data_IF_831391188316
#
_entry.id   IF_831391188316
#
_cell.length_a   1.000
_cell.length_b   1.000
_cell.length_c   1.000
_cell.angle_alpha   90.00
_cell.angle_beta   90.00
_cell.angle_gamma   90.00
#
_symmetry.space_group_name_H-M   'P 1'
#
loop_
_entity.id
_entity.type
_entity.pdbx_description
1 polymer ?
#
# COMPACT_ATOMS: atom_id res chain seq x y z
N UNK A 1 31.87 36.07 22.48
CA UNK A 1 30.56 35.98 22.14
C UNK A 1 29.63 35.69 20.36
N UNK A 2 29.56 34.72 20.12
CA UNK A 2 29.24 34.63 18.59
C UNK A 2 28.55 33.74 18.55
N UNK A 3 27.18 33.25 18.51
CA UNK A 3 26.30 32.43 17.56
C UNK A 3 26.48 31.32 17.66
N UNK A 4 26.13 30.05 18.64
CA UNK A 4 25.91 28.97 18.35
C UNK A 4 24.56 28.98 18.60
N UNK A 5 23.61 28.94 17.83
CA UNK A 5 22.07 29.40 18.01
C UNK A 5 21.63 29.42 16.10
N UNK A 6 21.48 27.95 15.87
CA UNK A 6 20.67 27.52 15.00
C UNK A 6 21.03 26.13 14.07
N UNK A 7 20.99 25.08 14.70
CA UNK A 7 20.99 23.92 14.51
C UNK A 7 20.23 22.97 15.42
N UNK A 8 18.92 23.42 16.07
CA UNK A 8 18.52 22.72 16.87
C UNK A 8 16.46 23.19 16.77
N UNK A 9 16.13 23.40 15.31
CA UNK A 9 14.84 23.14 15.19
C UNK A 9 14.28 22.28 13.62
N UNK A 10 14.69 21.47 13.26
CA UNK A 10 13.98 20.92 12.25
C UNK A 10 14.12 19.18 12.79
N UNK A 11 13.40 19.06 13.94
CA UNK A 11 13.29 17.89 15.11
C UNK A 11 11.53 17.96 14.75
N UNK A 12 11.07 17.39 13.36
CA UNK A 12 9.58 16.88 13.48
C UNK A 12 9.78 15.58 13.03
N UNK A 13 8.78 15.50 14.48
CA UNK A 13 8.88 13.97 15.03
C UNK A 13 8.43 13.22 13.97
N UNK A 14 9.47 12.69 12.88
CA UNK A 14 8.99 11.57 12.39
C UNK A 14 9.57 10.46 13.17
N UNK A 15 8.64 9.55 13.81
CA UNK A 15 8.94 8.70 14.06
C UNK A 15 9.35 7.30 13.55
N UNK A 16 10.20 7.31 13.04
CA UNK A 16 11.00 6.05 12.44
C UNK A 16 11.75 5.51 13.31
N UNK A 17 10.93 4.62 13.61
CA UNK A 17 11.63 3.29 14.98
C UNK A 17 13.31 2.91 14.11
N UNK A 18 14.15 4.06 14.77
CA UNK A 18 15.24 3.47 15.08
C UNK A 18 15.80 2.19 15.73
N UNK A 19 15.75 1.14 15.18
CA UNK A 19 15.99 -0.32 15.62
C UNK A 19 17.63 -0.72 15.65
N UNK A 20 18.39 -0.33 16.51
CA UNK A 20 19.94 -0.30 16.58
C UNK A 20 19.90 -2.55 17.32
N UNK A 21 20.33 -3.06 16.60
CA UNK A 21 20.61 -4.33 16.88
C UNK A 21 21.83 -3.98 17.50
N UNK A 22 21.60 -4.62 18.86
CA UNK A 22 23.30 -4.44 19.56
C UNK A 22 24.27 -5.72 19.18
N UNK A 23 25.00 -4.48 19.06
CA UNK A 23 26.32 -5.48 18.88
C UNK A 23 27.03 -6.48 20.03
N UNK A 24 27.39 -7.63 19.67
CA UNK A 24 28.46 -7.91 20.98
C UNK A 24 29.92 -7.94 20.97
N UNK A 25 30.24 -7.67 21.87
CA UNK A 25 31.14 -6.92 22.81
C UNK A 25 32.75 -7.86 21.20
N UNK A 26 33.00 -6.45 20.64
CA UNK A 26 34.47 -6.86 20.25
C UNK A 26 34.04 -6.83 18.58
N UNK A 27 32.66 -6.61 18.23
CA UNK A 27 32.68 -6.31 16.67
C UNK A 27 33.34 -5.23 15.92
N UNK A 28 33.62 -4.96 14.91
CA UNK A 28 33.96 -3.71 14.60
C UNK A 28 33.11 -3.13 13.36
N UNK A 29 31.88 -3.36 13.68
CA UNK A 29 31.02 -2.77 13.34
C UNK A 29 29.85 -3.20 14.20
N UNK A 30 28.18 -2.35 13.10
CA UNK A 30 27.41 -1.86 13.94
C UNK A 30 26.29 -2.00 12.30
N UNK A 31 24.74 -2.19 12.25
CA UNK A 31 24.07 -1.73 11.58
C UNK A 31 22.97 -1.78 12.06
N UNK A 32 22.02 -0.69 11.68
CA UNK A 32 20.63 -0.15 11.93
C UNK A 32 19.50 0.21 10.89
N UNK A 33 18.28 0.44 11.13
CA UNK A 33 17.49 0.23 9.60
C UNK A 33 16.97 1.87 10.02
N UNK A 34 17.00 2.33 9.69
CA UNK A 34 15.59 3.62 9.20
C UNK A 34 14.46 3.67 8.53
N UNK A 35 13.33 3.08 8.57
CA UNK A 35 12.34 3.41 7.35
C UNK A 35 12.03 4.50 7.35
N UNK A 36 11.64 4.82 5.71
CA UNK A 36 10.80 6.67 5.41
C UNK A 36 8.99 6.09 4.67
N UNK A 37 8.48 7.06 5.12
CA UNK A 37 7.02 7.07 4.87
C UNK A 37 6.75 6.64 3.01
N UNK A 38 7.95 7.35 2.34
CA UNK A 38 7.65 6.16 0.76
C UNK A 38 8.01 5.46 0.39
N UNK A 39 8.49 4.25 1.71
CA UNK A 39 8.45 3.07 1.18
C UNK A 39 9.65 2.28 0.97
N UNK A 40 11.00 3.59 1.33
CA UNK A 40 12.16 3.27 1.19
C UNK A 40 12.77 2.79 2.82
N UNK A 41 13.39 2.18 2.76
CA UNK A 41 14.43 1.73 3.75
C UNK A 41 15.79 1.84 4.12
N UNK A 42 16.71 2.76 4.69
CA UNK A 42 17.85 3.06 4.69
C UNK A 42 18.51 1.83 5.41
N UNK A 43 19.73 0.96 5.32
CA UNK A 43 20.41 0.40 6.70
C UNK A 43 21.68 0.89 6.44
N UNK A 44 22.32 1.72 7.86
CA UNK A 44 23.12 2.41 8.04
C UNK A 44 23.80 1.65 8.69
N UNK A 45 25.25 1.55 8.23
CA UNK A 45 26.30 0.69 8.37
C UNK A 45 27.81 1.28 8.88
N UNK A 46 27.50 0.81 10.30
CA UNK A 46 29.21 1.78 11.18
C UNK A 46 30.23 1.05 11.97
N UNK A 47 31.02 2.00 11.68
CA UNK A 47 32.31 1.57 12.09
C UNK A 47 32.47 1.34 13.83
N UNK A 48 32.75 0.19 14.20
CA UNK A 48 32.97 0.72 15.95
C UNK A 48 34.37 0.62 16.01
N UNK A 49 35.56 0.53 15.36
CA UNK A 49 36.69 1.04 15.18
C UNK A 49 36.93 1.89 14.18
N UNK A 50 37.85 2.61 13.99
CA UNK A 50 38.15 3.64 13.00
C UNK A 50 39.22 2.47 11.95
N UNK A 51 38.40 2.72 10.33
CA UNK A 51 38.96 1.83 9.46
C UNK A 51 39.28 2.70 8.51
N UNK A 52 40.46 2.66 7.72
CA UNK A 52 40.76 3.33 6.34
C UNK A 52 40.00 2.74 4.91
N UNK A 53 39.94 1.34 5.02
CA UNK A 53 38.72 0.57 3.83
C UNK A 53 38.43 -0.61 4.81
N UNK A 54 36.91 -0.59 4.17
CA UNK A 54 36.89 -2.17 4.24
C UNK A 54 35.86 -2.69 3.18
N UNK A 55 35.61 -4.04 3.48
CA UNK A 55 35.03 -4.58 2.08
C UNK A 55 33.81 -5.04 2.75
N UNK A 56 32.90 -5.45 1.78
CA UNK A 56 31.06 -5.48 3.02
C UNK A 56 30.39 -6.29 1.66
N UNK A 57 30.00 -7.47 2.20
CA UNK A 57 28.84 -8.12 1.23
C UNK A 57 27.68 -8.00 2.15
N UNK A 58 26.29 -7.78 1.13
CA UNK A 58 25.18 -7.67 1.78
C UNK A 58 24.42 -8.10 0.97
N UNK A 59 23.75 -9.28 1.46
CA UNK A 59 23.05 -10.32 1.48
C UNK A 59 21.59 -9.82 1.81
N UNK A 60 20.12 -10.18 0.90
CA UNK A 60 18.91 -9.50 1.29
C UNK A 60 17.93 -10.30 0.52
N UNK A 61 16.59 -10.33 0.97
CA UNK A 61 15.65 -10.76 -0.17
C UNK A 61 15.35 -9.94 -1.20
N UNK A 62 15.16 -10.17 -2.93
CA UNK A 62 14.71 -9.43 -3.66
C UNK A 62 13.22 -9.70 -3.19
N UNK A 63 12.23 -10.83 -3.13
CA UNK A 63 10.93 -10.57 -2.93
C UNK A 63 10.54 -9.93 -1.95
N UNK A 64 11.32 -9.26 -1.06
CA UNK A 64 11.26 -8.32 -0.04
C UNK A 64 11.88 -6.56 -0.66
N UNK A 65 12.89 -6.91 -0.62
CA UNK A 65 13.69 -5.36 -1.03
C UNK A 65 14.57 -5.67 -2.53
N UNK A 66 14.09 -4.03 -3.05
CA UNK A 66 15.04 -3.95 -4.11
C UNK A 66 15.90 -2.90 -4.20
N UNK A 67 17.37 -2.78 -3.95
CA UNK A 67 18.50 -2.05 -4.19
C UNK A 67 18.16 -0.98 -4.73
N UNK A 68 18.06 0.48 -4.18
CA UNK A 68 18.22 1.65 -5.24
C UNK A 68 19.76 2.52 -4.76
N UNK A 69 20.59 2.50 -4.28
CA UNK A 69 21.14 3.01 -3.86
C UNK A 69 22.00 3.50 -2.73
N UNK A 70 23.31 3.28 -2.99
CA UNK A 70 23.97 3.63 -1.79
C UNK A 70 24.89 5.16 -1.58
N UNK A 71 24.48 5.91 0.39
CA UNK A 71 25.85 7.17 0.32
C UNK A 71 27.08 6.82 1.24
N UNK A 72 27.50 7.15 0.89
CA UNK A 72 28.64 6.55 1.81
C UNK A 72 29.62 8.31 2.30
N UNK A 73 30.89 8.36 2.98
CA UNK A 73 31.45 9.61 3.00
C UNK A 73 33.04 8.54 2.60
N UNK A 74 32.94 7.72 2.63
CA UNK A 74 34.49 7.46 1.80
C UNK A 74 34.73 8.01 0.28
N UNK A 75 35.87 8.15 0.36
CA UNK A 75 36.16 8.96 -1.25
C UNK A 75 36.37 8.28 -2.27
N UNK A 76 36.82 6.65 -2.31
CA UNK A 76 36.60 5.66 -3.26
C UNK A 76 35.65 4.71 -2.31
N UNK A 77 34.80 4.32 -3.43
CA UNK A 77 33.99 3.29 -3.50
C UNK A 77 33.67 2.66 -4.45
N UNK A 78 33.00 1.57 -4.49
CA UNK A 78 33.08 0.34 -5.21
C UNK A 78 31.47 -0.15 -4.93
N UNK A 79 30.45 -0.33 -5.74
CA UNK A 79 29.37 -1.19 -5.80
C UNK A 79 28.99 -2.30 -6.89
N UNK A 80 29.36 -3.46 -6.39
CA UNK A 80 28.43 -4.67 -7.26
C UNK A 80 27.49 -5.04 -6.91
N UNK A 81 26.61 -4.44 -7.88
CA UNK A 81 24.56 -4.90 -7.62
C UNK A 81 24.55 -6.21 -8.04
N UNK A 82 24.13 -7.27 -7.61
CA UNK A 82 23.23 -8.50 -8.14
C UNK A 82 21.99 -8.72 -7.66
N UNK A 83 20.72 -9.83 -7.84
CA UNK A 83 19.87 -9.36 -7.35
C UNK A 83 19.53 -9.75 -6.04
N UNK A 84 20.52 -10.43 -5.15
CA UNK A 84 20.14 -11.02 -3.90
C UNK A 84 21.41 -10.68 -3.28
N UNK A 85 22.32 -9.95 -3.72
CA UNK A 85 23.60 -9.46 -2.94
C UNK A 85 24.40 -8.17 -3.24
N UNK A 86 24.89 -7.62 -2.41
CA UNK A 86 25.93 -6.21 -2.92
C UNK A 86 27.27 -6.67 -2.47
N UNK A 87 28.27 -6.33 -3.25
CA UNK A 87 29.48 -6.27 -3.01
C UNK A 87 29.95 -5.05 -2.99
N UNK A 88 30.73 -4.69 -1.92
CA UNK A 88 30.65 -2.99 -1.79
C UNK A 88 32.50 -2.70 -1.01
N UNK A 89 33.20 -2.66 -1.88
CA UNK A 89 34.76 -1.99 -1.50
C UNK A 89 34.75 -0.18 -1.21
N UNK A 90 34.91 0.04 0.18
CA UNK A 90 34.84 1.30 0.54
C UNK A 90 36.87 1.73 0.92
N UNK A 91 37.32 2.49 0.56
CA UNK A 91 38.21 3.04 0.55
C UNK A 91 38.74 4.22 0.69
N UNK A 92 39.53 4.90 2.12
CA UNK A 92 39.71 6.26 2.57
C UNK A 92 41.35 6.58 2.03
N UNK A 93 41.88 7.48 1.81
CA UNK A 93 43.37 7.38 1.78
C UNK A 93 44.16 8.00 2.91
N UNK A 94 43.36 8.94 3.70
CA UNK A 94 43.87 9.34 5.09
C UNK A 94 43.19 8.39 6.51
N UNK A 95 44.16 8.52 7.07
CA UNK A 95 43.76 7.64 8.63
C UNK A 95 42.35 8.43 9.24
N UNK A 96 41.72 7.86 9.65
CA UNK A 96 40.22 8.30 10.19
C UNK A 96 40.50 8.54 11.75
N UNK A 97 39.80 9.75 12.08
CA UNK A 97 39.67 9.98 13.52
C UNK A 97 39.40 8.88 14.29
N UNK A 98 39.66 8.79 15.51
CA UNK A 98 38.89 7.82 16.95
C UNK A 98 37.77 7.90 16.88
N UNK A 99 36.69 8.24 16.14
CA UNK A 99 35.10 8.30 16.36
C UNK A 99 34.93 7.51 15.51
N UNK A 100 33.13 6.78 16.03
CA UNK A 100 32.10 5.69 15.49
C UNK A 100 32.03 6.18 13.64
N UNK A 101 32.21 5.47 12.71
CA UNK A 101 31.89 6.07 11.62
C UNK A 101 30.55 5.13 10.99
N UNK A 102 30.20 6.43 10.15
CA UNK A 102 29.50 5.58 9.03
C UNK A 102 29.95 4.97 8.05
N UNK A 103 29.87 3.69 7.27
CA UNK A 103 30.30 3.67 6.66
C UNK A 103 30.09 3.74 5.33
N UNK A 104 28.64 3.10 5.46
CA UNK A 104 27.92 3.35 4.46
C UNK A 104 26.08 2.99 4.42
N UNK A 105 25.65 4.18 4.09
CA UNK A 105 23.92 4.35 4.25
C UNK A 105 23.21 3.28 2.73
N UNK A 106 22.43 2.47 2.58
CA UNK A 106 22.45 1.36 1.77
C UNK A 106 20.42 1.55 1.81
N UNK A 107 20.20 2.26 0.80
CA UNK A 107 18.36 2.33 0.30
C UNK A 107 18.37 1.03 -0.39
N UNK A 108 16.93 0.75 0.36
CA UNK A 108 16.50 -0.52 -0.31
C UNK A 108 14.64 0.38 -0.54
N UNK A 109 14.24 -0.25 -1.65
CA UNK A 109 12.44 0.04 -2.04
C UNK A 109 12.32 -1.21 -1.48
N UNK A 110 10.92 -0.91 -0.49
CA UNK A 110 10.28 -2.28 0.09
C UNK A 110 9.24 -2.79 -1.38
N UNK A 111 9.34 -4.04 -1.41
CA UNK A 111 8.54 -4.82 -2.58
C UNK A 111 7.08 -5.43 -1.98
N UNK A 112 6.14 -5.56 -1.54
CA UNK A 112 4.91 -6.29 -0.96
C UNK A 112 4.82 -6.26 -0.07
N UNK A 113 3.94 -7.22 0.41
CA UNK A 113 3.77 -7.49 1.74
C UNK A 113 4.50 -8.53 2.31
N UNK A 114 5.21 -8.45 3.68
CA UNK A 114 5.72 -9.19 4.27
C UNK A 114 5.92 -8.65 5.47
N UNK A 115 6.26 -9.40 6.87
CA UNK A 115 6.43 -9.20 8.04
C UNK A 115 7.19 -8.51 8.82
N UNK A 116 8.43 -9.27 7.95
CA UNK A 116 10.01 -8.99 8.52
C UNK A 116 10.47 -9.67 7.64
N UNK A 117 12.25 -9.26 7.33
CA UNK A 117 13.20 -9.58 5.89
C UNK A 117 14.41 -9.68 7.25
N UNK A 118 15.47 -10.14 6.86
CA UNK A 118 16.83 -9.91 7.23
C UNK A 118 17.74 -8.89 5.83
N UNK A 119 18.79 -8.29 6.41
CA UNK A 119 19.20 -7.94 5.51
C UNK A 119 20.69 -8.06 6.34
N UNK A 120 21.61 -9.19 6.16
CA UNK A 120 23.21 -9.92 6.10
C UNK A 120 23.63 -8.87 5.97
N UNK A 121 24.86 -8.06 6.55
CA UNK A 121 25.93 -7.32 6.27
C UNK A 121 26.90 -8.05 6.89
N UNK A 122 28.39 -8.81 6.12
CA UNK A 122 29.27 -9.11 6.27
C UNK A 122 30.49 -8.28 6.24
N UNK A 123 31.29 -8.22 6.83
CA UNK A 123 32.77 -7.67 6.82
C UNK A 123 33.96 -9.10 6.38
N UNK A 124 34.59 -8.79 5.29
CA UNK A 124 35.83 -10.21 4.84
C UNK A 124 36.87 -9.33 4.88
N UNK A 125 37.17 -7.84 4.90
CA UNK A 125 38.14 -6.67 5.61
C UNK A 125 37.53 -5.73 6.38
N UNK A 126 38.50 -4.94 7.00
CA UNK A 126 38.50 -4.29 7.70
C UNK A 126 39.68 -3.75 7.88
N UNK A 127 40.00 -2.39 8.40
CA UNK A 127 41.42 -1.48 8.25
C UNK A 127 42.54 -2.57 7.76
N UNK A 128 42.40 -3.53 6.69
CA UNK A 128 43.44 -4.09 6.03
C UNK A 128 43.63 -5.08 6.55
N UNK A 129 42.69 -6.18 7.53
CA UNK A 129 42.85 -7.00 8.04
C UNK A 129 41.89 -8.39 7.24
N UNK A 130 41.72 -9.32 7.20
CA UNK A 130 41.17 -10.20 7.48
C UNK A 130 39.79 -10.26 8.22
N UNK A 131 38.74 -10.39 8.11
CA UNK A 131 37.97 -10.61 9.23
C UNK A 131 36.98 -11.31 8.91
N UNK A 132 35.69 -11.82 9.58
CA UNK A 132 34.75 -12.45 9.09
C UNK A 132 33.51 -12.62 10.06
N UNK A 133 32.73 -11.17 10.07
CA UNK A 133 31.95 -10.69 10.85
C UNK A 133 30.31 -10.33 9.96
N UNK A 134 29.39 -11.12 11.01
CA UNK A 134 28.15 -10.55 10.06
C UNK A 134 27.16 -10.19 10.99
N UNK A 135 26.62 -9.02 10.86
CA UNK A 135 25.34 -8.34 11.16
C UNK A 135 24.35 -8.34 10.48
N UNK A 136 23.54 -8.98 11.41
CA UNK A 136 22.16 -9.08 10.96
C UNK A 136 21.09 -8.04 11.35
N UNK A 137 20.59 -7.47 10.26
CA UNK A 137 19.68 -6.38 10.49
C UNK A 137 18.06 -6.97 10.35
N UNK A 138 17.15 -6.74 11.41
CA UNK A 138 15.55 -7.27 10.57
C UNK A 138 15.07 -5.98 10.83
N UNK A 139 15.05 -5.73 9.20
CA UNK A 139 13.80 -4.44 8.50
C UNK A 139 12.44 -5.59 9.25
N UNK A 140 11.66 -4.39 9.47
CA UNK A 140 10.13 -4.62 9.90
C UNK A 140 9.68 -4.22 8.46
N UNK A 141 8.68 -5.25 7.72
CA UNK A 141 8.03 -4.62 6.58
C UNK A 141 7.04 -3.47 7.56
N UNK A 142 5.91 -3.16 6.50
CA UNK A 142 5.06 -1.82 6.89
C UNK A 142 3.94 -2.81 7.15
N UNK A 143 3.77 -4.54 6.85
CA UNK A 143 2.85 -4.82 7.16
C UNK A 143 1.83 -5.31 6.00
N UNK A 144 3.07 -5.02 4.75
CA UNK A 144 2.20 -5.27 3.69
C UNK A 144 1.77 -6.17 3.10
N UNK A 145 0.24 -7.03 3.69
CA UNK A 145 -0.44 -8.22 3.60
C UNK A 145 -0.28 -8.43 2.39
N UNK A 146 0.25 -8.02 0.87
CA UNK A 146 -0.03 -8.66 0.19
C UNK A 146 1.14 -8.04 -1.04
N UNK A 147 2.11 -9.37 -1.66
CA UNK A 147 2.92 -9.49 -2.50
C UNK A 147 2.80 -8.54 -3.69
N UNK A 148 1.66 -8.53 -4.20
CA UNK A 148 1.33 -8.00 -5.38
C UNK A 148 0.44 -6.43 -5.43
N UNK A 149 0.74 -6.00 -3.86
CA UNK A 149 0.66 -4.42 -3.47
C UNK A 149 1.44 -3.79 -3.38
N UNK A 150 2.42 -3.12 -4.43
CA UNK A 150 4.00 -2.76 -3.89
C UNK A 150 3.61 -1.47 -3.60
N UNK A 151 4.41 -0.73 -2.88
CA UNK A 151 4.33 0.54 -1.86
C UNK A 151 4.60 2.00 -2.93
N UNK A 152 3.98 2.45 -2.83
CA UNK A 152 4.02 3.32 -3.76
C UNK A 152 3.37 3.36 -4.69
N UNK A 153 2.35 2.25 -4.72
CA UNK A 153 1.39 2.30 -5.99
C UNK A 153 -0.05 3.09 -5.80
N UNK A 154 -0.91 3.47 -6.81
CA UNK A 154 -1.98 4.50 -6.26
C UNK A 154 -3.04 3.97 -5.64
N UNK A 155 -3.14 3.11 -5.28
CA UNK A 155 -4.28 2.35 -4.52
C UNK A 155 -3.29 1.40 -3.26
N UNK A 156 -1.71 0.94 -3.15
CA UNK A 156 -1.77 0.98 -1.44
C UNK A 156 -1.87 1.20 -0.37
N UNK A 157 -2.51 2.20 -0.34
CA UNK A 157 -2.47 2.95 1.09
C UNK A 157 -4.34 2.30 1.30
N UNK A 158 -4.88 2.70 0.55
CA UNK A 158 -6.54 1.98 0.09
C UNK A 158 -6.90 0.73 0.02
N UNK A 159 -5.84 -0.32 -0.21
CA UNK A 159 -6.14 -1.46 -0.37
C UNK A 159 -4.98 -2.02 1.14
N UNK A 160 -4.09 -1.29 1.84
CA UNK A 160 -3.66 -1.97 3.07
C UNK A 160 -4.57 -1.50 4.68
N UNK A 161 -4.96 -0.43 4.13
CA UNK A 161 -6.20 0.07 5.05
C UNK A 161 -7.48 -0.83 5.19
N UNK A 162 -8.11 -1.02 4.15
CA UNK A 162 -9.22 -1.68 3.72
C UNK A 162 -9.23 -3.57 4.44
N UNK A 163 -7.77 -3.64 3.89
CA UNK A 163 -7.76 -5.10 4.37
C UNK A 163 -7.04 -5.05 5.71
N UNK A 164 -6.38 -3.93 6.88
CA UNK A 164 -5.95 -4.36 7.79
C UNK A 164 -7.15 -4.06 8.87
N UNK A 165 -8.68 -3.40 8.00
CA UNK A 165 -9.91 -3.78 9.08
C UNK A 165 -10.64 -4.42 8.75
N UNK A 166 -9.69 -5.84 7.91
CA UNK A 166 -10.83 -6.54 7.49
C UNK A 166 -12.13 -6.51 6.27
N UNK A 167 -11.98 -5.28 5.90
CA UNK A 167 -12.91 -4.98 4.87
C UNK A 167 -13.70 -5.65 3.54
N UNK A 168 -11.85 -5.83 3.03
CA UNK A 168 -11.39 -6.88 1.63
C UNK A 168 -10.71 -7.61 2.21
N UNK A 169 -10.40 -8.89 1.49
CA UNK A 169 -9.83 -9.95 1.44
C UNK A 169 -9.01 -10.24 0.19
N UNK A 170 -8.32 -10.42 0.59
CA UNK A 170 -6.93 -11.48 -0.34
C UNK A 170 -7.52 -12.69 -1.44
N UNK A 171 -7.31 -12.18 -2.54
CA UNK A 171 -7.09 -13.85 -3.39
C UNK A 171 -7.06 -15.25 -2.96
N UNK A 172 -5.79 -14.82 -1.82
CA UNK A 172 -5.05 -15.48 -0.87
C UNK A 172 -4.46 -14.63 0.28
N UNK A 173 -3.73 -15.35 1.09
CA UNK A 173 -2.99 -14.73 2.20
C UNK A 173 -2.10 -13.79 1.81
N UNK A 174 -1.34 -13.80 0.09
CA UNK A 174 -0.24 -13.50 0.37
C UNK A 174 -0.38 -12.46 -1.49
N UNK A 175 -1.91 -12.48 -1.50
CA UNK A 175 -1.91 -11.68 -2.84
C UNK A 175 -3.19 -10.82 -2.88
N UNK A 176 -3.20 -10.07 -3.71
CA UNK A 176 -4.29 -9.29 -3.51
C UNK A 176 -5.40 -9.39 -4.99
N UNK A 177 -4.71 -9.40 -6.01
CA UNK A 177 -5.08 -9.41 -6.90
C UNK A 177 -5.52 -7.86 -7.85
N UNK A 178 -4.70 -6.87 -7.59
CA UNK A 178 -5.30 -5.48 -7.46
C UNK A 178 -5.72 -5.59 -9.14
N UNK A 179 -5.47 -6.12 -10.36
CA UNK A 179 -6.08 -5.95 -11.70
C UNK A 179 -6.95 -6.86 -12.04
N UNK A 180 -7.35 -7.87 -11.09
CA UNK A 180 -8.68 -8.67 -11.50
C UNK A 180 -9.86 -7.89 -11.58
N UNK A 181 -10.76 -8.22 -12.06
CA UNK A 181 -12.14 -7.50 -11.93
C UNK A 181 -13.19 -8.16 -10.99
N UNK A 182 -14.09 -7.51 -10.18
CA UNK A 182 -14.78 -7.98 -9.43
C UNK A 182 -16.41 -7.89 -10.08
N UNK A 183 -16.81 -9.07 -9.30
CA UNK A 183 -17.65 -9.46 -9.87
C UNK A 183 -18.96 -8.79 -8.90
N UNK A 184 -20.33 -9.01 -8.79
CA UNK A 184 -21.40 -8.59 -7.58
C UNK A 184 -21.45 -9.14 -6.53
N UNK A 185 -21.44 -10.27 -6.84
CA UNK A 185 -21.16 -11.47 -5.80
C UNK A 185 -19.75 -11.18 -4.83
N UNK A 186 -18.93 -10.39 -5.18
CA UNK A 186 -17.73 -10.16 -4.53
C UNK A 186 -17.66 -8.70 -4.24
N UNK A 187 -18.63 -7.72 -4.83
CA UNK A 187 -18.85 -6.00 -3.67
C UNK A 187 -19.93 -6.14 -2.97
N UNK A 188 -21.00 -6.38 -3.25
CA UNK A 188 -22.06 -6.45 -2.22
C UNK A 188 -21.11 -7.25 -0.55
N UNK A 189 -20.87 -8.03 -0.66
CA UNK A 189 -20.34 -8.13 0.74
C UNK A 189 -19.08 -7.39 1.31
N UNK A 190 -18.29 -6.47 0.69
CA UNK A 190 -17.63 -5.40 1.29
C UNK A 190 -18.30 -4.57 1.52
N UNK A 191 -20.10 -4.14 1.05
CA UNK A 191 -20.61 -2.95 2.04
C UNK A 191 -21.16 -3.43 2.77
N UNK A 192 -21.31 -5.07 3.14
CA UNK A 192 -22.12 -5.31 4.36
C UNK A 192 -21.40 -5.45 5.27
N UNK A 193 -20.04 -5.84 4.86
CA UNK A 193 -18.58 -6.06 5.98
C UNK A 193 -18.35 -4.39 6.69
N UNK A 194 -18.30 -3.35 6.16
CA UNK A 194 -18.41 -1.85 6.18
C UNK A 194 -19.16 -1.42 7.12
N UNK A 195 -20.82 -2.30 6.97
CA UNK A 195 -21.92 -2.03 7.60
C UNK A 195 -21.86 -2.40 9.07
N UNK A 196 -20.99 -3.28 9.60
CA UNK A 196 -20.93 -4.88 10.41
C UNK A 196 -21.93 -5.99 10.30
N UNK A 197 -22.37 -5.72 8.93
CA UNK A 197 -22.97 -7.19 9.26
C UNK A 197 -22.59 -8.39 8.88
N UNK A 198 -23.53 -9.40 9.78
CA UNK A 198 -22.54 -10.65 10.17
C UNK A 198 -22.18 -11.51 8.61
N UNK A 199 -21.02 -11.94 8.39
CA UNK A 199 -21.20 -13.68 7.48
C UNK A 199 -22.19 -14.21 7.64
N UNK A 200 -23.40 -14.59 7.37
CA UNK A 200 -24.82 -15.75 7.26
C UNK A 200 -25.00 -16.01 5.87
N UNK A 201 -26.21 -16.97 6.47
CA UNK A 201 -26.45 -17.51 5.05
C UNK A 201 -28.14 -16.98 5.25
N UNK A 202 -28.74 -16.82 3.73
CA UNK A 202 -29.94 -16.42 3.41
C UNK A 202 -30.96 -16.81 2.25
N UNK A 203 -32.27 -16.79 2.70
CA UNK A 203 -32.92 -16.69 1.93
C UNK A 203 -33.05 -15.23 0.84
N UNK A 204 -33.12 -15.51 -0.09
CA UNK A 204 -33.46 -13.78 -0.93
C UNK A 204 -34.38 -13.89 -1.76
N UNK A 205 -35.10 -13.10 -2.56
CA UNK A 205 -35.91 -13.17 -3.50
C UNK A 205 -35.53 -13.27 -5.01
N UNK A 206 -33.78 -13.41 -5.36
CA UNK A 206 -33.39 -13.21 -6.44
C UNK A 206 -33.28 -14.80 -7.11
N UNK A 207 -33.69 -15.51 -7.62
CA UNK A 207 -33.31 -16.91 -7.96
C UNK A 207 -32.30 -17.66 -8.46
N UNK A 208 -31.45 -16.81 -8.71
CA UNK A 208 -29.70 -17.23 -9.08
C UNK A 208 -28.71 -16.96 -7.93
N UNK A 209 -29.87 -16.77 -6.46
CA UNK A 209 -28.91 -16.72 -5.55
C UNK A 209 -28.49 -18.19 -4.69
N UNK A 210 -28.01 -18.90 -4.57
CA UNK A 210 -27.77 -19.91 -3.65
C UNK A 210 -27.81 -19.80 -2.21
N UNK A 211 -28.49 -20.39 -1.46
CA UNK A 211 -29.12 -19.64 0.15
C UNK A 211 -27.05 -19.87 1.00
N UNK A 212 -26.86 -21.50 0.49
CA UNK A 212 -25.19 -21.79 1.10
C UNK A 212 -24.02 -21.25 0.53
N UNK A 213 -24.31 -19.58 -0.09
CA UNK A 213 -23.31 -19.00 -1.12
C UNK A 213 -22.74 -18.25 0.39
N UNK A 214 -21.48 -17.48 0.44
CA UNK A 214 -20.56 -16.90 1.37
C UNK A 214 -21.58 -15.65 1.02
N UNK A 215 -21.89 -15.08 0.02
CA UNK A 215 -22.60 -13.70 -0.47
C UNK A 215 -23.94 -13.79 -0.19
N UNK A 216 -24.78 -15.05 0.34
CA UNK A 216 -26.49 -14.54 0.39
C UNK A 216 -27.09 -14.08 1.14
N UNK A 217 -26.21 -13.92 2.54
CA UNK A 217 -26.96 -12.86 3.57
C UNK A 217 -26.76 -11.27 3.32
N UNK A 218 -25.23 -11.31 2.68
CA UNK A 218 -25.06 -9.95 2.38
C UNK A 218 -26.34 -9.17 1.41
N UNK A 219 -26.66 -10.15 0.24
CA UNK A 219 -27.63 -9.94 -0.88
C UNK A 219 -28.79 -10.03 -0.27
N UNK A 220 -29.43 -10.50 0.83
CA UNK A 220 -30.35 -10.32 1.29
C UNK A 220 -30.12 -9.12 2.34
N UNK A 221 -29.84 -8.52 3.23
CA UNK A 221 -29.32 -7.45 3.39
C UNK A 221 -29.63 -6.32 3.10
N UNK A 222 -28.62 -6.31 1.74
CA UNK A 222 -28.63 -5.18 0.20
C UNK A 222 -29.84 -5.18 -0.26
N UNK A 223 -30.45 -6.34 -0.92
CA UNK A 223 -31.65 -5.96 -0.80
C UNK A 223 -32.99 -5.89 -0.13
N UNK A 224 -32.75 -5.91 1.34
CA UNK A 224 -33.86 -5.46 1.79
C UNK A 224 -33.64 -3.97 2.62
N UNK A 225 -32.42 -3.33 2.24
CA UNK A 225 -32.27 -1.82 3.05
C UNK A 225 -32.14 -1.03 1.65
N UNK A 226 -33.01 -1.45 0.39
CA UNK A 226 -32.59 -1.08 -1.05
C UNK A 226 -31.61 -0.30 -1.50
N UNK A 227 -30.71 -1.19 -1.46
CA UNK A 227 -28.97 -0.81 -1.91
C UNK A 227 -28.86 -1.43 -3.04
N UNK A 228 -29.58 -2.54 -3.22
CA UNK A 228 -29.61 -3.86 -4.50
C UNK A 228 -30.78 -3.87 -5.11
N UNK A 229 -31.38 -3.74 -6.27
CA UNK A 229 -32.27 -3.99 -6.95
C UNK A 229 -32.70 -4.80 -8.05
N UNK A 230 -31.60 -5.77 -8.31
CA UNK A 230 -31.37 -6.66 -9.00
C UNK A 230 -31.30 -6.49 -10.39
N UNK A 231 -31.48 -7.57 -11.58
CA UNK A 231 -31.61 -7.14 -12.66
C UNK A 231 -32.92 -7.96 -13.26
N UNK A 232 -33.17 -7.78 -14.32
CA UNK A 232 -34.81 -8.20 -15.08
C UNK A 232 -34.97 -9.60 -14.99
N UNK A 233 -35.80 -10.31 -14.74
CA UNK A 233 -36.28 -11.82 -14.27
C UNK A 233 -36.14 -12.07 -12.99
N UNK A 234 -36.10 -11.36 -11.39
CA UNK A 234 -35.58 -11.26 -10.41
C UNK A 234 -34.15 -12.12 -9.95
N UNK A 235 -33.29 -11.70 -11.03
CA UNK A 235 -32.00 -12.34 -10.86
C UNK A 235 -31.07 -10.98 -10.40
N UNK A 236 -30.11 -11.79 -9.88
CA UNK A 236 -28.84 -10.74 -8.48
C UNK A 236 -27.05 -10.85 -9.29
N UNK A 237 -27.72 -11.62 -10.35
CA UNK A 237 -26.30 -11.90 -11.71
C UNK A 237 -25.10 -12.16 -10.91
N UNK A 238 -24.85 -12.82 -9.83
CA UNK A 238 -23.60 -12.84 -8.84
C UNK A 238 -22.14 -13.02 -9.35
N UNK A 239 -22.56 -13.33 -10.38
CA UNK A 239 -20.72 -13.85 -11.64
C UNK A 239 -20.22 -12.54 -12.44
N UNK A 240 -21.66 -11.78 -13.04
CA UNK A 240 -21.59 -10.65 -13.78
C UNK A 240 -20.46 -9.58 -12.87
N UNK A 241 -19.51 -8.99 -13.97
CA UNK A 241 -18.53 -7.97 -13.27
C UNK A 241 -19.33 -6.71 -13.29
N UNK A 242 -19.07 -6.13 -11.88
CA UNK A 242 -19.82 -4.79 -11.42
C UNK A 242 -19.04 -3.78 -12.30
N UNK A 243 -20.30 -3.19 -13.33
CA UNK A 243 -19.85 -1.62 -13.87
C UNK A 243 -19.36 -0.52 -12.84
N UNK A 244 -18.65 0.67 -13.53
CA UNK A 244 -18.99 1.63 -12.46
C UNK A 244 -20.03 2.09 -12.06
N UNK A 245 -20.94 2.33 -13.30
CA UNK A 245 -22.61 2.94 -12.71
C UNK A 245 -23.10 2.66 -11.28
N UNK A 246 -22.85 1.25 -11.86
CA UNK A 246 -23.36 -0.08 -10.63
C UNK A 246 -22.85 0.45 -9.16
N UNK A 247 -21.53 0.21 -9.51
CA UNK A 247 -21.14 0.56 -8.26
C UNK A 247 -20.92 1.83 -7.15
N UNK A 248 -20.90 2.49 -7.83
CA UNK A 248 -21.54 4.54 -7.91
C UNK A 248 -22.86 4.26 -7.13
N UNK A 249 -23.77 3.51 -8.06
CA UNK A 249 -25.27 3.47 -7.37
C UNK A 249 -25.26 3.11 -6.21
N UNK A 250 -25.00 1.39 -6.07
CA UNK A 250 -24.67 1.13 -4.96
C UNK A 250 -24.54 1.53 -3.53
N UNK A 251 -23.35 2.47 -3.60
CA UNK A 251 -22.66 3.50 -2.59
C UNK A 251 -23.85 4.75 -2.73
N UNK A 252 -24.39 5.17 -3.19
CA UNK A 252 -25.23 6.37 -3.59
C UNK A 252 -26.40 5.54 -2.57
N UNK A 253 -26.82 4.94 -3.03
CA UNK A 253 -27.86 4.09 -2.06
C UNK A 253 -27.77 3.30 -0.57
N UNK A 254 -26.41 3.09 -0.86
CA UNK A 254 -25.97 2.79 1.15
C UNK A 254 -25.78 4.29 1.76
N UNK A 255 -25.54 5.00 0.80
CA UNK A 255 -25.88 6.54 1.53
C UNK A 255 -26.85 7.36 2.28
N UNK A 256 -27.40 7.07 1.19
CA UNK A 256 -29.21 7.40 1.91
C UNK A 256 -29.86 6.34 2.34
N UNK A 257 -29.57 5.24 2.77
CA UNK A 257 -30.06 4.17 4.05
C UNK A 257 -29.29 4.53 5.17
N UNK A 258 -28.15 5.24 5.12
CA UNK A 258 -27.29 5.42 6.61
C UNK A 258 -28.04 6.87 6.81
N UNK A 259 -28.46 7.72 6.01
CA UNK A 259 -29.14 8.88 6.31
C UNK A 259 -27.44 10.25 6.09
N UNK A 260 -26.80 9.57 5.35
CA UNK A 260 -25.69 10.55 4.86
C UNK A 260 -26.39 11.32 4.04
N UNK A 261 -25.23 12.92 3.85
CA UNK A 261 -25.59 13.59 3.13
C UNK A 261 -25.20 13.44 1.30
N UNK A 262 -26.48 12.83 0.96
CA UNK A 262 -26.50 12.68 -0.84
C UNK A 262 -26.57 13.85 -1.66
N UNK A 263 -26.46 15.19 -1.38
CA UNK A 263 -27.38 16.22 -2.15
C UNK A 263 -25.65 16.25 -2.89
N UNK A 264 -26.15 16.83 -4.43
CA UNK A 264 -25.17 17.02 -5.27
C UNK A 264 -25.43 18.17 -6.15
N UNK A 265 -25.08 19.02 -6.97
CA UNK A 265 -25.29 19.60 -8.33
C UNK A 265 -25.96 19.05 -9.11
N UNK A 266 -26.76 19.62 -10.22
CA UNK A 266 -27.58 19.04 -11.23
C UNK A 266 -26.53 17.98 -12.04
N UNK A 267 -26.65 17.32 -12.19
CA UNK A 267 -25.64 15.83 -13.31
C UNK A 267 -25.17 17.02 -14.74
N UNK A 268 -26.20 17.47 -15.05
CA UNK A 268 -25.80 18.32 -16.23
C UNK A 268 -24.70 19.46 -16.33
N UNK A 269 -24.67 19.97 -14.93
CA UNK A 269 -23.56 20.88 -14.24
C UNK A 269 -22.13 19.80 -14.03
N UNK A 270 -22.35 19.13 -13.28
CA UNK A 270 -21.05 18.49 -12.28
C UNK A 270 -20.16 17.65 -13.71
N UNK A 271 -21.45 17.21 -14.48
CA UNK A 271 -20.60 15.86 -15.15
C UNK A 271 -19.54 16.63 -16.40
N UNK A 272 -20.12 17.36 -16.76
CA UNK A 272 -20.00 18.21 -18.48
C UNK A 272 -18.25 18.52 -18.49
N UNK A 273 -17.54 18.38 -16.87
CA UNK A 273 -16.39 18.32 -17.08
C UNK A 273 -15.57 17.16 -17.48
N UNK A 274 -16.49 16.29 -18.00
CA UNK A 274 -16.18 14.97 -18.35
C UNK A 274 -16.22 14.64 -19.75
N UNK A 275 -15.21 14.03 -20.36
CA UNK A 275 -15.24 13.96 -21.77
C UNK A 275 -16.67 12.84 -22.09
N UNK A 276 -17.03 12.30 -21.17
CA UNK A 276 -18.57 11.56 -21.64
C UNK A 276 -19.25 11.67 -19.92
N UNK A 277 -19.30 12.92 -20.39
CA UNK A 277 -20.52 13.34 -18.99
C UNK A 277 -22.22 13.60 -19.53
N UNK A 278 -22.09 13.85 -20.77
CA UNK A 278 -23.14 13.62 -21.72
C UNK A 278 -23.95 12.27 -21.51
N UNK A 279 -23.02 10.76 -21.95
CA UNK A 279 -23.49 9.98 -21.96
C UNK A 279 -23.52 9.35 -20.30
N UNK A 280 -23.00 10.00 -19.75
CA UNK A 280 -23.37 9.35 -17.96
C UNK A 280 -24.67 10.18 -17.55
N UNK A 281 -24.77 11.12 -18.17
CA UNK A 281 -26.38 11.85 -17.89
C UNK A 281 -27.67 11.01 -18.45
N UNK A 282 -27.31 10.56 -19.75
CA UNK A 282 -28.30 9.72 -20.12
C UNK A 282 -28.31 8.50 -19.40
N UNK A 283 -28.02 8.18 -18.66
CA UNK A 283 -27.81 7.16 -17.73
C UNK A 283 -28.90 7.37 -16.99
N UNK A 284 -30.12 7.37 -16.56
CA UNK A 284 -31.36 8.30 -16.09
C UNK A 284 -30.88 7.47 -14.51
N UNK A 285 -30.96 6.33 -14.34
CA UNK A 285 -30.83 5.71 -12.77
C UNK A 285 -29.44 5.99 -12.25
N UNK A 286 -28.28 5.86 -12.79
CA UNK A 286 -26.89 6.43 -12.97
C UNK A 286 -26.32 8.30 -12.52
N UNK A 287 -27.04 9.07 -13.18
CA UNK A 287 -26.69 10.27 -13.17
C UNK A 287 -26.19 10.94 -12.08
N UNK A 288 -27.35 11.36 -11.05
CA UNK A 288 -27.44 11.56 -9.92
C UNK A 288 -26.21 11.32 -8.85
N UNK A 289 -26.21 9.42 -9.22
CA UNK A 289 -25.04 9.05 -8.12
C UNK A 289 -23.58 9.16 -9.02
N UNK A 290 -23.68 9.73 -10.04
CA UNK A 290 -22.07 10.08 -10.62
C UNK A 290 -21.67 11.67 -10.06
N UNK A 291 -23.09 12.36 -9.74
CA UNK A 291 -23.10 14.02 -9.86
C UNK A 291 -22.21 13.84 -8.09
N UNK A 292 -23.00 12.96 -7.42
CA UNK A 292 -22.70 12.94 -6.23
C UNK A 292 -21.36 12.40 -5.84
N UNK A 293 -20.73 11.19 -6.73
CA UNK A 293 -19.66 10.71 -6.27
C UNK A 293 -18.40 11.29 -6.54
N UNK A 294 -18.50 12.07 -8.04
CA UNK A 294 -17.83 12.90 -8.11
C UNK A 294 -17.25 14.70 -7.02
N UNK A 295 -18.52 15.15 -6.92
CA UNK A 295 -18.32 16.51 -5.81
C UNK A 295 -18.11 15.73 -4.11
N UNK A 296 -18.32 14.64 -3.97
CA UNK A 296 -17.67 14.43 -2.36
C UNK A 296 -16.37 13.27 -2.91
N UNK A 297 -16.06 13.28 -4.49
CA UNK A 297 -14.43 12.81 -4.23
C UNK A 297 -14.29 11.42 -4.36
N UNK A 298 -15.31 10.50 -4.08
CA UNK A 298 -15.45 8.96 -4.22
C UNK A 298 -15.17 8.25 -5.67
N UNK A 299 -15.29 9.55 -6.76
CA UNK A 299 -15.29 8.73 -8.27
C UNK A 299 -13.96 10.15 -8.68
N UNK A 300 -12.73 10.10 -9.40
CA UNK A 300 -12.46 11.52 -10.09
C UNK A 300 -12.06 11.08 -11.83
N UNK A 301 -12.73 10.27 -11.99
CA UNK A 301 -12.27 9.59 -13.58
C UNK A 301 -11.24 9.08 -13.56
N UNK A 302 -11.21 8.90 -14.91
CA UNK A 302 -9.75 8.73 -15.63
C UNK A 302 -9.82 8.78 -17.00
N UNK A 303 -8.39 9.80 -16.92
CA UNK A 303 -8.03 10.15 -18.62
C UNK A 303 -9.71 10.69 -19.34
N UNK A 304 -9.89 11.93 -17.91
CA UNK A 304 -10.75 12.75 -17.89
C UNK A 304 -12.44 11.80 -18.65
N UNK A 305 -12.35 10.72 -18.88
CA UNK A 305 -13.76 9.81 -18.68
C UNK A 305 -14.45 9.33 -17.10
N UNK A 306 -15.34 9.42 -17.40
CA UNK A 306 -15.98 8.86 -15.91
C UNK A 306 -16.17 7.24 -16.39
N UNK A 307 -16.15 6.86 -17.11
CA UNK A 307 -16.06 5.55 -17.90
C UNK A 307 -17.25 4.39 -17.21
N UNK A 308 -19.15 4.83 -17.35
CA UNK A 308 -19.94 4.45 -16.61
C UNK A 308 -19.96 2.66 -16.97
N UNK A 309 -19.81 2.02 -18.05
CA UNK A 309 -20.12 1.11 -18.47
C UNK A 309 -18.54 -0.06 -18.16
N UNK A 310 -17.75 0.56 -17.94
CA UNK A 310 -16.42 0.26 -17.42
C UNK A 310 -16.47 -0.77 -16.47
N UNK A 311 -15.90 -1.79 -16.32
CA UNK A 311 -15.65 -2.78 -15.18
C UNK A 311 -14.08 -2.52 -14.43
N UNK A 312 -14.63 -2.27 -12.99
CA UNK A 312 -13.80 -2.26 -12.26
C UNK A 312 -13.41 -2.94 -11.48
N UNK A 313 -11.35 -3.22 -11.32
CA UNK A 313 -10.54 -4.25 -10.86
C UNK A 313 -10.74 -3.66 -9.52
N UNK A 314 -10.33 -4.90 -8.59
CA UNK A 314 -10.32 -4.80 -6.80
C UNK A 314 -9.54 -3.39 -6.94
N UNK A 315 -8.00 -2.79 -7.06
CA UNK A 315 -7.43 -1.62 -6.76
C UNK A 315 -8.61 -0.61 -6.80
N UNK A 316 -9.03 -0.32 -8.10
CA UNK A 316 -10.20 0.98 -8.23
C UNK A 316 -11.33 0.49 -7.20
N UNK A 317 -11.80 -0.49 -6.92
CA UNK A 317 -12.64 -1.07 -6.16
C UNK A 317 -12.61 -0.21 -4.40
N UNK A 318 -11.20 -0.97 -4.51
CA UNK A 318 -10.55 -0.47 -3.08
C UNK A 318 -10.28 0.91 -2.63
N UNK A 319 -9.83 2.05 -3.69
CA UNK A 319 -9.84 3.10 -3.10
C UNK A 319 -10.95 4.07 -3.92
N UNK A 320 -12.11 3.56 -4.18
CA UNK A 320 -13.50 3.83 -4.26
C UNK A 320 -14.01 4.14 -2.81
N UNK A 321 -13.94 2.77 -2.45
CA UNK A 321 -14.31 2.46 -0.82
C UNK A 321 -13.84 3.14 -0.10
N UNK A 322 -12.51 3.14 -0.12
CA UNK A 322 -11.50 4.07 1.03
C UNK A 322 -11.64 5.51 0.75
N UNK A 323 -11.90 6.10 -0.02
CA UNK A 323 -12.35 7.34 -0.18
C UNK A 323 -13.70 7.81 0.25
N UNK A 324 -14.69 7.09 -0.14
CA UNK A 324 -16.35 7.00 0.68
C UNK A 324 -16.04 6.71 2.11
N UNK A 325 -15.25 6.04 2.90
CA UNK A 325 -14.96 5.97 4.03
C UNK A 325 -14.64 6.28 5.07
N UNK A 326 -13.49 6.72 4.54
CA UNK A 326 -12.06 7.17 5.30
C UNK A 326 -11.87 8.99 5.12
N UNK A 327 -12.15 9.39 3.43
CA UNK A 327 -11.54 10.22 3.47
C UNK A 327 -12.45 11.53 3.18
N UNK A 328 -13.75 11.32 3.95
CA UNK A 328 -14.88 12.01 3.79
C UNK A 328 -15.10 13.29 5.40
#
# INVERSE_FOLDING_TARGET
>A
MKKITSLLLCLVLVLSAFTLTAAAEGTCMEAGVMAAEDGTVTVVVTAQKPAANAHLTVEFDPGCLTYVGCETPFAVHSVKAEEDKLTIGLANPSAMANEALELVDLRFKMTGGWDETSVLVTADRFGGQAVSETVTVTVQGTGYRFKDVPAGTWYFEAVDRMAAEGFIKGMSDTHFGPGLEMNRASFVPLLGRLDGVEETFAETRFADVEVESFYSGFVAWADANGIVEGMSGNLFAPGQNVNRAQMVTFLYRYAQDKGMDVSAGEPGEVLMDYIDGEAVCAIEWAAEPFAWAVENGVINGMDGTLNPAGTANRAQVAVMLYRFFFEQ
#
